data_IF_678219038001
#
_entry.id   IF_678219038001
#
_cell.length_a   1.000
_cell.length_b   1.000
_cell.length_c   1.000
_cell.angle_alpha   90.00
_cell.angle_beta   90.00
_cell.angle_gamma   90.00
#
_symmetry.space_group_name_H-M   'P 1'
#
loop_
_entity.id
_entity.type
_entity.pdbx_description
1 polymer ?
#
# COMPACT_ATOMS: atom_id res chain seq x y z
N UNK A 1 -4.88 -9.51 -8.22
CA UNK A 1 -4.85 -8.96 -6.87
C UNK A 1 -6.54 -9.34 -6.47
N UNK A 2 -6.68 -9.51 -4.83
CA UNK A 2 -7.50 -9.95 -4.46
C UNK A 2 -8.54 -9.22 -4.19
N UNK A 3 -9.72 -9.20 -4.56
CA UNK A 3 -10.96 -8.14 -4.12
C UNK A 3 -10.95 -6.64 -2.71
N UNK A 4 -9.94 -7.38 -1.16
CA UNK A 4 -9.77 -6.92 -0.46
C UNK A 4 -8.51 -5.56 -0.91
N UNK A 5 -7.31 -6.69 -1.50
CA UNK A 5 -6.27 -5.65 -2.00
C UNK A 5 -6.86 -4.47 -3.01
N UNK A 6 -7.67 -4.72 -3.59
CA UNK A 6 -8.58 -3.73 -4.62
C UNK A 6 -8.91 -2.58 -4.27
N UNK A 7 -9.89 -2.95 -2.64
CA UNK A 7 -10.65 -1.83 -2.38
C UNK A 7 -9.59 -0.87 -1.35
N UNK A 8 -8.11 -1.66 -0.54
CA UNK A 8 -7.45 -0.71 -0.60
C UNK A 8 -6.66 0.16 -1.07
N UNK A 9 -6.70 -0.39 -2.67
CA UNK A 9 -5.88 0.52 -3.65
C UNK A 9 -6.67 1.81 -3.58
N UNK A 10 -7.82 1.83 -4.03
CA UNK A 10 -9.11 2.43 -4.34
C UNK A 10 -8.99 3.86 -3.33
N UNK A 11 -8.96 2.92 -2.15
CA UNK A 11 -9.86 3.63 -0.45
C UNK A 11 -8.20 4.90 -0.70
N UNK A 12 -6.77 4.45 -0.92
CA UNK A 12 -5.55 4.86 -0.80
C UNK A 12 -5.87 6.38 -2.03
N UNK A 13 -6.31 5.82 -2.99
CA UNK A 13 -6.31 7.16 -4.39
C UNK A 13 -7.29 7.86 -4.37
N UNK A 14 -8.56 7.70 -3.68
CA UNK A 14 -9.41 8.93 -3.41
C UNK A 14 -9.32 9.31 -2.22
N UNK A 15 -8.24 8.70 -1.55
CA UNK A 15 -7.77 9.98 -0.40
C UNK A 15 -8.72 9.47 0.91
N UNK A 16 -9.59 8.52 0.68
CA UNK A 16 -10.23 7.82 1.53
C UNK A 16 -9.63 7.23 3.00
N UNK A 17 -10.05 8.57 3.89
CA UNK A 17 -9.48 8.30 5.62
C UNK A 17 -10.99 7.72 6.11
N UNK A 18 -11.64 6.43 6.23
CA UNK A 18 -12.70 6.07 6.91
C UNK A 18 -12.77 6.85 7.97
N UNK A 19 -13.75 7.49 8.01
CA UNK A 19 -14.17 8.57 9.55
C UNK A 19 -14.62 9.85 8.73
N UNK A 20 -14.38 10.71 7.43
CA UNK A 20 -14.57 11.95 7.52
C UNK A 20 -14.24 12.89 8.09
N UNK A 21 -13.31 12.20 9.54
CA UNK A 21 -12.68 13.53 10.88
C UNK A 21 -11.68 12.56 10.78
N UNK A 22 -10.56 13.80 10.82
CA UNK A 22 -9.14 13.42 11.28
C UNK A 22 -9.38 12.42 13.07
N UNK A 23 -9.41 11.18 12.71
CA UNK A 23 -9.04 10.50 14.22
C UNK A 23 -7.69 10.88 14.74
N UNK A 24 -7.11 10.54 16.53
CA UNK A 24 -6.05 10.51 16.62
C UNK A 24 -5.31 9.08 15.90
N UNK A 25 -3.87 9.74 15.70
CA UNK A 25 -3.27 8.29 15.19
C UNK A 25 -2.93 6.86 16.88
N UNK A 26 -3.38 5.64 16.35
CA UNK A 26 -2.92 4.74 17.43
C UNK A 26 -1.71 4.41 17.86
N UNK A 27 -0.83 5.10 17.17
CA UNK A 27 0.80 4.91 17.46
C UNK A 27 1.31 6.10 18.03
N UNK A 28 0.67 7.31 17.46
CA UNK A 28 0.44 8.84 17.94
C UNK A 28 -0.42 9.75 18.39
N UNK A 29 -0.95 9.36 19.98
CA UNK A 29 -1.94 9.88 20.07
C UNK A 29 -2.53 11.41 20.01
N UNK A 30 -1.40 11.81 19.92
CA UNK A 30 -1.13 13.56 19.81
C UNK A 30 -1.50 14.07 18.53
N UNK A 31 -1.25 13.00 17.59
CA UNK A 31 -1.40 13.71 16.07
C UNK A 31 -2.65 12.81 15.17
N UNK A 32 -3.07 13.57 14.49
CA UNK A 32 -4.29 13.24 13.48
C UNK A 32 -3.52 12.38 12.26
N UNK A 33 -4.32 11.68 12.23
CA UNK A 33 -3.87 10.64 10.94
C UNK A 33 -4.55 11.09 9.87
N UNK A 34 -3.68 11.97 9.13
CA UNK A 34 -3.42 12.19 7.62
C UNK A 34 -2.95 11.43 6.90
N UNK A 35 -2.78 11.39 5.90
CA UNK A 35 -2.51 11.38 4.46
C UNK A 35 -0.32 11.31 4.99
N UNK A 36 -0.25 12.61 4.98
CA UNK A 36 1.07 13.01 5.34
C UNK A 36 1.47 12.13 6.57
N UNK A 37 0.96 12.36 7.89
CA UNK A 37 1.33 11.42 8.69
C UNK A 37 1.27 10.31 9.05
N UNK A 38 0.68 9.19 8.29
CA UNK A 38 0.29 8.11 7.65
C UNK A 38 1.84 7.92 6.91
N UNK A 39 2.61 8.56 5.90
CA UNK A 39 3.72 8.05 5.34
C UNK A 39 4.62 8.31 5.95
N UNK A 40 4.80 9.09 7.26
CA UNK A 40 5.67 9.39 7.81
C UNK A 40 5.64 8.09 8.72
N UNK A 41 4.40 7.72 9.60
CA UNK A 41 4.09 6.88 10.63
C UNK A 41 4.49 5.56 10.18
N UNK A 42 3.88 5.25 8.55
CA UNK A 42 4.26 3.69 8.33
C UNK A 42 5.66 3.52 7.52
N UNK A 43 6.37 4.67 8.01
CA UNK A 43 7.83 5.13 6.96
C UNK A 43 7.97 4.28 5.55
N UNK A 44 6.99 5.11 5.14
CA UNK A 44 6.80 4.69 3.61
C UNK A 44 7.89 4.63 2.74
N UNK A 45 8.90 5.64 2.44
CA UNK A 45 9.26 5.65 1.79
C UNK A 45 11.20 4.83 2.47
N UNK A 46 11.42 4.27 2.72
CA UNK A 46 12.40 3.44 3.54
C UNK A 46 11.52 2.11 3.53
N UNK A 47 10.10 1.50 3.55
CA UNK A 47 10.11 0.29 2.96
C UNK A 47 9.48 -0.20 1.54
N UNK A 48 9.56 1.52 1.07
CA UNK A 48 9.30 1.37 -0.44
C UNK A 48 10.44 1.63 -1.44
N UNK A 49 11.24 2.01 -0.39
CA UNK A 49 13.04 2.22 -1.14
C UNK A 49 12.74 3.50 -2.23
N UNK A 50 12.02 4.77 -1.68
CA UNK A 50 11.38 5.58 -2.33
C UNK A 50 12.38 6.93 -1.69
N UNK A 51 12.81 8.07 -2.41
CA UNK A 51 13.60 9.47 -1.77
C UNK A 51 12.35 10.33 -1.40
N UNK A 52 13.20 10.89 -0.14
CA UNK A 52 12.09 11.68 0.51
C UNK A 52 11.69 13.05 -0.20
N UNK A 53 12.24 13.21 -1.57
CA UNK A 53 11.69 14.33 -2.56
C UNK A 53 10.28 13.57 -3.17
N UNK A 54 9.82 12.21 -3.27
CA UNK A 54 8.18 12.01 -3.68
C UNK A 54 7.55 12.18 -2.52
N UNK A 55 6.50 13.20 -2.59
CA UNK A 55 5.41 13.56 -1.23
C UNK A 55 4.81 12.21 -1.43
N UNK A 56 4.57 11.58 -2.06
CA UNK A 56 3.55 10.42 -2.01
C UNK A 56 4.08 9.17 -2.55
N UNK A 57 5.45 8.57 -1.71
CA UNK A 57 5.72 7.59 -2.37
C UNK A 57 4.62 5.90 -2.82
N UNK A 58 3.56 5.67 -2.32
CA UNK A 58 2.74 4.98 -2.15
C UNK A 58 1.96 5.30 -3.72
N UNK A 59 1.28 6.40 -3.96
CA UNK A 59 0.59 6.68 -4.81
C UNK A 59 1.48 6.30 -5.97
N UNK A 60 2.22 7.22 -5.95
CA UNK A 60 3.83 7.09 -6.75
C UNK A 60 3.61 5.42 -7.72
N UNK A 61 4.43 4.76 -6.60
CA UNK A 61 4.07 3.47 -6.79
C UNK A 61 2.52 3.19 -7.27
N UNK A 62 1.52 2.81 -6.97
CA UNK A 62 0.30 2.61 -7.38
C UNK A 62 -0.06 3.00 -9.01
N UNK A 63 0.73 4.01 -9.45
CA UNK A 63 0.52 4.65 -10.47
C UNK A 63 0.98 3.92 -11.67
N UNK A 64 2.00 3.39 -11.21
CA UNK A 64 3.00 3.04 -12.26
C UNK A 64 2.62 1.58 -12.29
N UNK A 65 1.50 0.63 -11.43
CA UNK A 65 0.88 -1.03 -11.66
C UNK A 65 1.08 -1.14 -13.10
N UNK A 66 1.48 -2.55 -13.24
CA UNK A 66 1.30 -2.81 -14.56
C UNK A 66 -0.14 -3.24 -14.86
N UNK A 67 -0.59 -2.14 -16.42
CA UNK A 67 -1.93 -2.11 -16.62
C UNK A 67 -1.57 -3.01 -18.13
N UNK A 68 -0.78 -3.15 -18.64
CA UNK A 68 -0.51 -4.37 -20.16
C UNK A 68 -0.30 -5.67 -20.03
N UNK A 69 -0.66 -6.81 -20.56
CA UNK A 69 -0.33 -7.87 -20.16
C UNK A 69 1.01 -8.18 -20.90
N UNK A 70 1.63 -7.65 -21.55
CA UNK A 70 3.73 -7.94 -21.65
C UNK A 70 3.96 -6.79 -20.56
N UNK A 71 4.49 -7.63 -19.49
CA UNK A 71 5.39 -7.03 -19.14
C UNK A 71 7.09 -7.51 -19.03
N UNK A 72 7.50 -6.72 -18.72
CA UNK A 72 9.16 -7.55 -18.74
C UNK A 72 9.66 -8.26 -17.92
N UNK A 73 10.10 -8.97 -18.30
CA UNK A 73 10.92 -9.75 -16.94
C UNK A 73 11.37 -8.59 -15.66
N UNK A 74 12.18 -7.79 -16.07
CA UNK A 74 12.61 -6.92 -15.06
C UNK A 74 11.80 -6.48 -14.35
N UNK A 75 10.72 -5.99 -15.47
CA UNK A 75 9.40 -5.12 -14.81
C UNK A 75 8.87 -5.48 -13.62
N UNK A 76 8.58 -7.18 -14.08
CA UNK A 76 7.62 -8.41 -13.34
C UNK A 76 8.86 -8.40 -11.92
N UNK A 77 10.36 -8.67 -11.78
CA UNK A 77 11.15 -8.95 -10.62
C UNK A 77 10.70 -7.78 -9.88
N UNK A 78 11.10 -6.16 -10.26
CA UNK A 78 10.73 -5.43 -9.70
C UNK A 78 9.45 -5.19 -9.07
N UNK A 79 8.54 -5.41 -9.58
CA UNK A 79 7.27 -5.86 -9.19
C UNK A 79 7.16 -6.78 -7.95
N UNK A 80 7.59 -7.88 -8.28
CA UNK A 80 7.26 -9.18 -7.24
C UNK A 80 7.58 -8.90 -5.92
N UNK A 81 9.33 -7.86 -5.84
CA UNK A 81 9.54 -7.61 -4.59
C UNK A 81 8.78 -6.58 -4.04
N UNK A 82 8.59 -5.58 -4.92
CA UNK A 82 7.37 -4.27 -3.83
C UNK A 82 5.94 -4.23 -3.94
N UNK A 83 5.48 -5.12 -4.74
CA UNK A 83 3.92 -5.22 -4.43
C UNK A 83 3.65 -6.08 -2.85
N UNK A 84 4.38 -7.31 -2.34
CA UNK A 84 4.17 -7.59 -0.96
C UNK A 84 4.55 -6.27 0.21
N UNK A 85 5.07 -5.11 0.07
CA UNK A 85 5.80 -4.00 0.99
C UNK A 85 4.33 -3.71 0.68
N UNK A 86 3.83 -2.94 -0.52
CA UNK A 86 2.66 -2.35 -0.73
C UNK A 86 1.46 -2.41 -0.21
N UNK A 87 1.24 -3.92 -0.11
CA UNK A 87 -0.40 -4.71 0.02
C UNK A 87 -0.36 -4.89 2.03
N UNK A 88 1.21 -4.78 2.40
CA UNK A 88 1.08 -4.88 3.47
C UNK A 88 1.13 -3.40 4.09
N UNK A 89 1.84 -2.41 3.62
CA UNK A 89 1.52 -0.90 4.42
C UNK A 89 -0.14 -0.75 4.42
N UNK A 90 -0.80 -0.84 3.06
CA UNK A 90 -1.84 -0.83 3.27
C UNK A 90 -3.09 -1.44 3.64
N UNK A 91 -2.59 -2.60 4.30
CA UNK A 91 -3.23 -3.14 5.58
C UNK A 91 -3.10 -3.02 6.58
N UNK A 92 -1.45 -2.56 7.06
CA UNK A 92 -1.33 -1.86 8.62
C UNK A 92 -2.18 -0.60 8.46
N UNK A 93 -2.48 0.50 7.06
CA UNK A 93 -3.34 1.82 7.06
C UNK A 93 -4.70 1.35 7.66
N UNK A 94 -5.04 0.20 7.21
CA UNK A 94 -6.64 -0.45 7.35
C UNK A 94 -6.49 -0.60 9.21
N UNK A 95 -5.60 -1.55 9.47
CA UNK A 95 -5.50 -1.81 10.95
C UNK A 95 -5.79 -0.18 11.27
N UNK A 96 -4.69 0.30 11.86
CA UNK A 96 -4.54 2.03 12.08
C UNK A 96 -5.76 2.36 12.04
N UNK A 97 -6.75 2.65 10.85
CA UNK A 97 -8.03 3.26 10.90
C UNK A 97 -9.16 2.31 11.50
N UNK A 98 -9.14 1.12 11.42
CA UNK A 98 -10.36 0.69 11.92
C UNK A 98 -10.06 0.30 13.39
N UNK A 99 -8.79 0.92 14.14
CA UNK A 99 -8.71 0.24 15.59
C UNK A 99 -9.11 -1.19 16.02
N UNK A 100 -8.87 -2.33 14.92
CA UNK A 100 -9.52 -3.55 14.73
C UNK A 100 -7.99 -4.31 14.06
N UNK A 101 -8.06 -5.49 14.85
CA UNK A 101 -7.20 -6.11 14.52
C UNK A 101 -7.56 -6.66 13.19
N UNK A 102 -7.57 -6.68 11.76
CA UNK A 102 -7.66 -7.17 10.86
C UNK A 102 -6.62 -8.63 10.55
N UNK A 103 -7.31 -9.86 10.50
CA UNK A 103 -6.98 -10.90 10.30
C UNK A 103 -5.84 -11.00 9.06
N UNK A 104 -4.45 -11.72 9.18
CA UNK A 104 -3.96 -12.35 7.61
C UNK A 104 -4.52 -13.10 7.51
N UNK A 105 -5.60 -13.01 6.52
CA UNK A 105 -6.25 -14.52 6.16
C UNK A 105 -4.92 -15.14 5.06
N UNK A 106 -4.28 -14.41 4.43
CA UNK A 106 -3.48 -14.73 3.45
C UNK A 106 -2.33 -14.52 3.23
N UNK A 107 -1.09 -14.41 2.81
CA UNK A 107 0.20 -13.78 2.49
C UNK A 107 0.10 -12.40 1.87
N UNK A 108 0.31 -11.02 1.74
CA UNK A 108 0.08 -10.29 1.18
C UNK A 108 0.36 -10.04 -0.35
N UNK A 109 -0.63 -10.17 -1.21
CA UNK A 109 0.02 -9.97 -2.95
C UNK A 109 -0.17 -11.22 -3.54
N UNK A 110 -0.29 -12.37 -2.60
CA UNK A 110 -0.40 -13.35 -3.90
C UNK A 110 -0.96 -13.87 -5.09
N UNK A 111 -2.12 -13.11 -5.09
CA UNK A 111 -3.03 -13.27 -7.00
C UNK A 111 -2.10 -12.26 -7.79
N UNK A 112 -1.31 -11.10 -7.37
CA UNK A 112 -0.51 -9.94 -8.45
C UNK A 112 1.07 -10.90 -8.62
N UNK A 113 1.20 -11.93 -7.68
CA UNK A 113 2.67 -12.21 -7.69
C UNK A 113 2.51 -13.72 -8.21
N UNK A 114 1.47 -14.09 -8.42
CA UNK A 114 1.34 -15.55 -9.16
C UNK A 114 0.74 -15.01 -10.89
N UNK A 115 0.36 -14.05 -10.84
CA UNK A 115 0.43 -13.32 -12.35
C UNK A 115 1.64 -12.88 -12.71
N UNK A 116 2.32 -12.39 -11.79
CA UNK A 116 3.86 -11.90 -12.29
C UNK A 116 4.91 -12.89 -12.59
N UNK A 117 4.91 -14.74 -12.10
CA UNK A 117 5.62 -15.27 -12.63
C UNK A 117 5.53 -15.95 -13.57
N UNK A 118 4.27 -15.61 -14.63
CA UNK A 118 4.12 -16.13 -15.92
C UNK A 118 5.60 -15.14 -16.81
N UNK A 119 5.93 -14.17 -15.92
CA UNK A 119 6.72 -13.01 -17.18
C UNK A 119 8.53 -12.86 -16.87
N UNK A 120 8.41 -13.84 -15.30
CA UNK A 120 9.99 -14.47 -14.74
C UNK A 120 10.85 -15.13 -15.34
#
# INVERSE_FOLDING_TARGET
MSYAERSRCIRWRLGWLPGGKPHPCPKHPTLKFTRKHAITCLNMHQRLYMPKTITDPLSFLLNMLPSRPSVSSNLALSWSQRWPVICSILHELDQLQHVTAIPITHPHGQKLLEWLKHFL
#
